data_IF_631177917316
#
_entry.id   IF_631177917316
#
_cell.length_a   1.000
_cell.length_b   1.000
_cell.length_c   1.000
_cell.angle_alpha   90.00
_cell.angle_beta   90.00
_cell.angle_gamma   90.00
#
_symmetry.space_group_name_H-M   'P 1'
#
loop_
_entity.id
_entity.type
_entity.pdbx_description
1 polymer ?
#
# COMPACT_ATOMS: atom_id res chain seq x y z
N UNK A 1 15.53 -24.36 42.49
CA UNK A 1 14.99 -24.81 41.05
C UNK A 1 13.95 -23.49 40.70
N UNK A 2 13.10 -22.89 41.58
CA UNK A 2 12.46 -21.42 40.71
C UNK A 2 13.66 -20.15 40.62
N UNK A 3 14.70 -20.04 41.15
CA UNK A 3 15.49 -19.07 40.91
C UNK A 3 15.88 -19.48 38.90
N UNK A 4 16.28 -20.77 38.56
CA UNK A 4 16.74 -20.64 37.23
C UNK A 4 15.83 -20.65 36.33
N UNK A 5 14.34 -21.09 36.86
CA UNK A 5 13.10 -21.08 35.69
C UNK A 5 13.16 -19.69 35.44
N UNK A 6 13.55 -18.84 36.08
CA UNK A 6 12.69 -17.34 35.88
C UNK A 6 13.98 -16.97 34.96
N UNK A 7 15.10 -17.08 35.63
CA UNK A 7 16.02 -16.57 34.39
C UNK A 7 16.02 -16.94 33.06
N UNK A 8 15.93 -18.63 33.02
CA UNK A 8 15.57 -18.73 31.81
C UNK A 8 13.93 -17.88 30.70
N UNK A 9 12.98 -17.65 31.25
CA UNK A 9 12.38 -16.91 30.90
C UNK A 9 12.71 -15.61 30.39
N UNK A 10 13.13 -15.10 31.37
CA UNK A 10 13.81 -13.78 30.67
C UNK A 10 14.57 -13.90 29.92
N UNK A 11 15.91 -14.92 29.66
CA UNK A 11 16.95 -14.94 28.60
C UNK A 11 15.95 -14.99 27.49
N UNK A 12 14.72 -15.99 27.35
CA UNK A 12 14.12 -16.63 26.19
C UNK A 12 13.03 -15.38 25.57
N UNK A 13 12.81 -14.22 26.64
CA UNK A 13 12.41 -13.01 26.18
C UNK A 13 13.01 -12.07 25.69
N UNK A 14 14.45 -12.15 26.52
CA UNK A 14 14.78 -11.65 25.73
C UNK A 14 15.61 -11.67 23.89
N UNK A 15 15.91 -13.00 24.06
CA UNK A 15 16.33 -13.29 22.45
C UNK A 15 15.01 -13.53 21.71
N UNK A 16 14.35 -13.35 22.25
CA UNK A 16 12.98 -13.39 21.43
C UNK A 16 12.96 -11.66 20.54
N UNK A 17 12.92 -10.55 21.60
CA UNK A 17 13.15 -9.43 21.32
C UNK A 17 13.85 -9.31 20.37
N UNK A 18 15.28 -9.71 21.00
CA UNK A 18 16.20 -9.29 19.90
C UNK A 18 16.31 -9.92 18.38
N UNK A 19 15.62 -11.04 18.77
CA UNK A 19 15.85 -11.75 17.22
C UNK A 19 14.17 -10.60 16.46
N UNK A 20 13.15 -10.32 16.68
CA UNK A 20 12.58 -9.44 16.16
C UNK A 20 13.46 -8.19 15.65
N UNK A 21 14.13 -7.80 16.29
CA UNK A 21 15.10 -6.56 15.66
C UNK A 21 16.09 -6.94 14.96
N UNK A 22 16.71 -8.44 14.45
CA UNK A 22 17.76 -8.83 13.26
C UNK A 22 17.26 -9.79 12.56
N UNK A 23 15.80 -9.05 12.30
CA UNK A 23 15.50 -9.34 10.36
C UNK A 23 16.77 -8.50 9.85
N UNK A 24 17.90 -8.36 9.15
CA UNK A 24 18.05 -7.76 8.13
C UNK A 24 17.27 -6.77 7.26
N UNK A 25 16.73 -5.97 7.35
CA UNK A 25 16.13 -5.71 6.70
C UNK A 25 16.91 -4.92 5.25
N UNK A 26 16.66 -6.01 4.37
CA UNK A 26 17.17 -5.64 2.97
C UNK A 26 16.46 -4.66 2.25
N UNK A 27 16.85 -3.76 2.41
CA UNK A 27 16.67 -2.39 1.88
C UNK A 27 17.01 -3.02 0.30
N UNK A 28 16.50 -2.71 -0.46
CA UNK A 28 16.75 -3.20 -2.29
C UNK A 28 17.36 -1.68 -2.20
N UNK A 29 18.45 -1.74 -2.93
CA UNK A 29 18.87 -0.80 -3.35
C UNK A 29 17.82 0.51 -4.21
N UNK A 30 17.24 -0.95 -5.16
CA UNK A 30 16.39 0.16 -6.02
C UNK A 30 15.08 0.16 -5.51
N UNK A 31 15.46 1.20 -4.64
CA UNK A 31 14.26 2.66 -4.40
C UNK A 31 13.27 2.59 -5.68
N UNK A 32 11.77 2.43 -5.33
CA UNK A 32 10.68 3.06 -6.44
C UNK A 32 10.89 4.48 -6.48
N UNK A 33 11.15 4.79 -7.42
CA UNK A 33 11.42 6.42 -7.86
C UNK A 33 10.30 6.98 -7.56
N UNK A 34 9.64 8.14 -7.49
CA UNK A 34 8.46 9.11 -7.18
C UNK A 34 7.25 8.68 -8.09
N UNK A 35 8.01 8.24 -9.91
CA UNK A 35 6.93 8.77 -10.88
C UNK A 35 6.48 7.27 -10.61
N UNK A 36 7.48 5.95 -9.95
CA UNK A 36 6.70 4.66 -10.05
C UNK A 36 6.19 4.60 -9.11
N UNK A 37 6.04 4.91 -8.11
CA UNK A 37 5.07 4.88 -6.78
C UNK A 37 3.75 5.32 -7.15
N UNK A 38 3.74 6.72 -8.15
CA UNK A 38 2.45 7.25 -8.62
C UNK A 38 1.73 6.29 -9.26
N UNK A 39 2.80 5.57 -10.42
CA UNK A 39 1.88 4.83 -11.19
C UNK A 39 1.62 3.56 -10.15
N UNK A 40 2.44 2.95 -9.43
CA UNK A 40 1.72 2.00 -8.59
C UNK A 40 0.37 2.16 -8.33
N UNK A 41 -0.07 3.40 -7.36
CA UNK A 41 -1.00 3.98 -7.07
C UNK A 41 -2.11 3.84 -7.65
N UNK A 42 -2.14 4.56 -9.15
CA UNK A 42 -2.45 4.41 -10.43
C UNK A 42 -3.07 2.49 -10.53
N UNK A 43 -2.43 1.92 -10.75
CA UNK A 43 -2.67 0.09 -10.71
C UNK A 43 -3.37 -0.29 -9.48
N UNK A 44 -3.16 0.00 -8.53
CA UNK A 44 -4.25 -0.08 -7.17
C UNK A 44 -5.48 0.18 -7.26
N UNK A 45 -5.88 1.77 -8.00
CA UNK A 45 -7.07 2.37 -8.18
C UNK A 45 -7.98 1.52 -9.42
N UNK A 46 -7.27 0.88 -10.65
CA UNK A 46 -7.50 0.41 -11.29
C UNK A 46 -7.41 -1.16 -11.41
N UNK A 47 -7.21 -1.99 -9.83
CA UNK A 47 -7.17 -3.20 -9.81
C UNK A 47 -8.50 -3.06 -9.30
N UNK A 48 -8.25 -1.76 -8.21
CA UNK A 48 -9.77 -1.65 -7.69
C UNK A 48 -11.06 -2.18 -8.28
N UNK A 49 -10.84 -0.86 -9.66
CA UNK A 49 -12.31 -0.85 -10.12
C UNK A 49 -12.17 -2.21 -10.99
N UNK A 50 -11.44 -3.24 -11.38
CA UNK A 50 -11.56 -4.12 -11.78
C UNK A 50 -12.11 -5.50 -10.72
N UNK A 51 -12.41 -4.92 -9.21
CA UNK A 51 -12.78 -5.30 -8.38
C UNK A 51 -12.33 -6.61 -7.41
N UNK A 52 -11.40 -6.30 -7.51
CA UNK A 52 -9.86 -6.40 -6.92
C UNK A 52 -10.00 -6.47 -5.27
N UNK A 53 -10.40 -7.26 -4.50
CA UNK A 53 -10.50 -6.72 -2.90
C UNK A 53 -9.46 -6.56 -2.50
N UNK A 54 -9.54 -6.04 -1.38
CA UNK A 54 -8.88 -4.96 -0.24
C UNK A 54 -7.37 -6.12 0.26
N UNK A 55 -7.51 -6.94 0.26
CA UNK A 55 -6.94 -8.24 1.21
C UNK A 55 -5.37 -8.53 0.68
N UNK A 56 -4.97 -8.05 -0.23
CA UNK A 56 -3.86 -8.24 -1.32
C UNK A 56 -2.83 -7.18 -1.10
N UNK A 57 -3.46 -5.91 -1.04
CA UNK A 57 -2.42 -4.81 -1.29
C UNK A 57 -1.13 -4.40 -0.42
N UNK A 58 -0.90 -5.12 0.73
CA UNK A 58 0.11 -5.01 1.57
C UNK A 58 1.27 -4.79 0.88
N UNK A 59 1.35 -5.37 0.41
CA UNK A 59 3.23 -5.40 -0.45
C UNK A 59 3.27 -4.36 -1.35
N UNK A 60 2.53 -4.06 -2.22
CA UNK A 60 2.11 -2.66 -2.72
C UNK A 60 2.53 -1.78 -1.90
N UNK A 61 1.24 -1.32 -0.73
CA UNK A 61 1.82 -0.36 0.04
C UNK A 61 3.19 -0.23 0.89
N UNK A 62 3.90 -1.62 1.15
CA UNK A 62 4.87 -1.07 1.86
C UNK A 62 6.17 -0.55 0.49
N UNK A 63 6.07 -1.52 -0.65
CA UNK A 63 6.86 -1.06 -1.51
C UNK A 63 6.78 1.10 -1.85
N UNK A 64 5.38 1.32 -1.80
CA UNK A 64 4.99 2.81 -2.24
C UNK A 64 5.55 3.39 -0.81
N UNK A 65 5.18 2.98 0.13
CA UNK A 65 5.56 3.98 1.47
C UNK A 65 6.84 3.81 1.37
N UNK A 66 7.89 3.04 1.09
CA UNK A 66 9.32 2.72 1.05
C UNK A 66 9.36 2.47 2.72
N UNK A 67 8.54 1.01 3.50
CA UNK A 67 8.03 0.70 5.06
C UNK A 67 8.36 -0.70 4.68
N UNK A 68 9.83 -1.05 4.16
CA UNK A 68 9.48 -2.32 4.30
C UNK A 68 10.28 -2.98 5.47
N UNK A 69 10.87 -2.04 6.19
CA UNK A 69 10.99 -2.26 7.78
C UNK A 69 9.38 -1.56 9.05
N UNK A 70 9.35 -2.45 9.72
CA UNK A 70 8.34 -2.34 10.61
C UNK A 70 8.66 -0.68 11.35
N UNK A 71 9.93 -0.27 11.43
CA UNK A 71 10.02 1.01 12.10
C UNK A 71 10.74 2.34 10.94
N UNK A 72 10.86 1.85 9.66
CA UNK A 72 11.15 2.63 8.48
C UNK A 72 10.16 4.02 8.83
N UNK A 73 10.59 5.30 8.53
CA UNK A 73 10.04 6.20 8.16
C UNK A 73 9.19 6.62 7.34
N UNK A 74 7.58 5.89 7.12
CA UNK A 74 6.71 6.27 5.92
C UNK A 74 6.82 7.40 5.37
N UNK A 75 7.20 7.60 3.88
CA UNK A 75 7.15 8.49 3.54
C UNK A 75 6.03 9.43 2.96
N UNK A 76 5.04 8.23 3.15
CA UNK A 76 3.80 8.22 2.83
C UNK A 76 2.64 7.14 3.21
N UNK A 77 1.35 8.02 3.15
CA UNK A 77 0.02 7.38 4.07
C UNK A 77 -0.24 6.48 3.00
N UNK A 78 0.00 5.46 1.91
CA UNK A 78 -0.25 4.63 0.93
C UNK A 78 -1.50 3.84 1.20
N UNK A 79 -2.10 3.67 1.79
CA UNK A 79 -3.64 3.29 3.02
C UNK A 79 -4.72 4.32 2.47
N UNK A 80 -4.28 5.89 3.42
CA UNK A 80 -4.99 6.78 3.30
C UNK A 80 -5.16 7.54 1.59
N UNK A 81 -4.09 7.01 0.74
CA UNK A 81 -4.18 8.14 -0.81
C UNK A 81 -4.87 6.75 -1.41
N UNK A 82 -5.11 5.55 -1.04
CA UNK A 82 -5.58 4.60 -1.48
C UNK A 82 -7.55 4.47 -1.50
N UNK A 83 -7.85 4.99 -0.43
CA UNK A 83 -9.29 5.19 0.41
C UNK A 83 -9.56 6.71 -0.44
N UNK A 84 -8.58 7.45 -0.57
CA UNK A 84 -9.57 8.30 -1.64
C UNK A 84 -9.23 8.49 -3.01
N UNK A 85 -8.75 7.21 -3.75
CA UNK A 85 -8.92 6.81 -5.30
C UNK A 85 -10.15 5.74 -5.12
N UNK A 86 -10.27 5.07 -4.33
CA UNK A 86 -11.77 4.59 -3.78
C UNK A 86 -12.72 5.38 -3.95
N UNK A 87 -12.62 6.44 -3.41
CA UNK A 87 -13.86 7.32 -3.11
C UNK A 87 -13.90 8.15 -4.69
N UNK A 88 -12.84 8.08 -5.24
CA UNK A 88 -13.00 9.03 -6.56
C UNK A 88 -13.50 7.86 -7.31
N UNK A 89 -12.93 6.90 -7.58
CA UNK A 89 -13.33 5.58 -8.72
C UNK A 89 -14.91 5.25 -8.50
N UNK A 90 -15.81 5.51 -7.09
CA UNK A 90 -16.58 5.48 -6.98
C UNK A 90 -17.80 6.08 -7.54
N UNK A 91 -17.50 7.43 -7.60
CA UNK A 91 -18.16 9.14 -7.75
C UNK A 91 -19.44 8.34 -9.21
N UNK A 92 -18.80 7.62 -10.45
CA UNK A 92 -19.62 7.24 -11.48
C UNK A 92 -20.79 6.23 -10.22
N UNK A 93 -21.78 6.65 -9.77
CA UNK A 93 -22.88 5.86 -9.26
C UNK A 93 -23.04 3.82 -9.64
N UNK A 94 -22.28 4.16 -11.22
CA UNK A 94 -22.59 2.70 -12.06
C UNK A 94 -22.04 1.40 -11.56
N UNK A 95 -20.67 1.93 -10.92
CA UNK A 95 -20.24 0.53 -10.29
C UNK A 95 -20.64 0.34 -9.14
N UNK A 96 -21.89 -0.71 -9.47
CA UNK A 96 -22.10 -1.94 -8.41
C UNK A 96 -21.23 -3.09 -8.67
N UNK A 97 -20.43 -2.87 -8.00
CA UNK A 97 -19.29 -4.15 -7.17
C UNK A 97 -20.00 -5.68 -6.92
N UNK A 98 -20.00 -6.03 -7.98
CA UNK A 98 -20.88 -7.11 -8.01
C UNK A 98 -19.87 -8.36 -7.71
N UNK A 99 -19.83 -9.56 -7.53
CA UNK A 99 -18.93 -10.61 -8.11
C UNK A 99 -18.48 -11.01 -8.80
N UNK A 100 -19.70 -10.56 -10.08
CA UNK A 100 -19.36 -10.44 -11.79
C UNK A 100 -19.19 -9.18 -12.31
N UNK A 101 -18.00 -8.86 -12.45
CA UNK A 101 -17.98 -7.74 -13.81
C UNK A 101 -18.33 -7.61 -14.99
N UNK A 102 -19.54 -6.53 -15.17
CA UNK A 102 -19.90 -7.09 -16.52
C UNK A 102 -18.91 -6.42 -17.41
N UNK A 103 -18.94 -6.63 -18.91
CA UNK A 103 -17.86 -5.80 -19.63
C UNK A 103 -18.18 -4.58 -19.94
N UNK A 104 -19.29 -3.68 -19.50
CA UNK A 104 -19.49 -2.44 -19.19
C UNK A 104 -18.64 -1.64 -18.15
N UNK A 105 -18.40 -2.06 -16.58
CA UNK A 105 -17.88 -2.11 -16.09
C UNK A 105 -16.17 -2.25 -16.46
N UNK A 106 -15.80 -3.28 -16.85
CA UNK A 106 -14.14 -3.53 -17.49
C UNK A 106 -14.41 -2.38 -18.64
N UNK A 107 -14.95 -2.30 -19.19
CA UNK A 107 -14.62 -0.56 -20.24
C UNK A 107 -14.82 0.20 -19.29
N UNK A 108 -15.59 1.00 -18.70
CA UNK A 108 -15.45 1.77 -18.11
C UNK A 108 -13.89 1.79 -17.29
N UNK A 109 -13.45 1.02 -16.60
CA UNK A 109 -12.37 1.19 -15.94
C UNK A 109 -11.08 1.30 -16.90
N UNK A 110 -11.09 0.87 -17.76
CA UNK A 110 -10.10 1.42 -18.78
C UNK A 110 -10.11 2.58 -19.29
N UNK A 111 -11.69 3.11 -19.92
CA UNK A 111 -11.58 4.66 -20.28
C UNK A 111 -10.96 5.28 -19.03
N UNK A 112 -11.43 4.91 -17.70
CA UNK A 112 -11.14 5.89 -16.82
C UNK A 112 -9.40 5.89 -16.47
N UNK A 113 -8.80 4.59 -16.77
CA UNK A 113 -7.19 4.55 -16.56
C UNK A 113 -6.56 5.31 -17.84
N UNK A 114 -6.54 5.28 -18.99
CA UNK A 114 -6.43 5.91 -20.15
C UNK A 114 -6.16 7.33 -19.95
N UNK A 115 -7.69 8.09 -19.34
CA UNK A 115 -7.40 9.56 -19.09
C UNK A 115 -6.67 10.31 -18.35
N UNK A 116 -6.35 11.61 -19.25
CA UNK A 116 -5.18 12.58 -18.22
C UNK A 116 -5.60 12.82 -17.13
N UNK A 117 -7.02 13.08 -17.01
CA UNK A 117 -7.98 13.61 -15.46
C UNK A 117 -7.52 12.45 -14.68
N UNK A 118 -7.60 10.80 -14.49
CA UNK A 118 -7.23 10.11 -13.78
C UNK A 118 -5.92 9.95 -13.23
N UNK A 119 -4.97 10.30 -14.26
CA UNK A 119 -3.64 10.11 -14.02
C UNK A 119 -3.00 11.68 -13.23
N UNK A 120 -3.56 12.48 -13.98
CA UNK A 120 -3.45 13.88 -12.69
C UNK A 120 -4.03 14.05 -11.53
N UNK A 121 -5.39 13.21 -11.13
CA UNK A 121 -5.61 12.84 -9.45
C UNK A 121 -4.81 11.91 -8.85
N UNK A 122 -4.22 10.95 -9.59
CA UNK A 122 -3.56 10.34 -8.78
C UNK A 122 -2.25 11.16 -8.68
N UNK A 123 -1.55 12.00 -9.01
CA UNK A 123 -0.99 12.67 -8.74
C UNK A 123 -1.17 13.34 -7.63
N UNK A 124 -2.15 14.09 -7.45
CA UNK A 124 -2.55 15.75 -6.79
C UNK A 124 -2.74 14.27 -5.21
N UNK A 125 -3.57 13.11 -5.52
CA UNK A 125 -3.65 12.56 -3.69
C UNK A 125 -2.53 11.87 -3.58
N UNK A 126 -0.97 11.89 -4.18
CA UNK A 126 0.05 11.12 -4.34
C UNK A 126 0.81 12.41 -3.24
N UNK A 127 0.89 13.52 -3.78
CA UNK A 127 1.69 14.52 -3.50
C UNK A 127 0.64 15.00 -2.08
N UNK A 128 -0.70 14.68 -1.77
CA UNK A 128 -1.64 15.36 -0.32
C UNK A 128 -1.05 14.37 0.57
N UNK A 129 -0.52 13.13 0.54
CA UNK A 129 -0.44 12.40 1.95
C UNK A 129 1.22 11.83 1.94
N UNK A 130 1.99 12.58 0.99
CA UNK A 130 3.76 12.21 0.85
C UNK A 130 3.82 13.63 1.74
N UNK A 131 4.64 13.03 2.75
CA UNK A 131 5.29 13.96 3.91
C UNK A 131 6.40 14.70 3.36
N UNK A 132 7.19 13.90 3.03
CA UNK A 132 8.54 13.89 2.11
C UNK A 132 9.02 14.35 0.70
N UNK A 133 7.75 14.28 -0.14
CA UNK A 133 7.86 14.55 -1.64
C UNK A 133 8.21 15.57 -2.13
N UNK A 134 8.30 17.08 -1.17
CA UNK A 134 8.60 18.56 -1.42
C UNK A 134 9.52 18.66 -1.90
#
# INVERSE_FOLDING_TARGET
>A
MKKYMIVLFILSWAIYAYSSDIYPCYKPEFGWTQEYKIKALGHLGMAYCLGAKDDSHHFVFQAIEEGYCRNSPKIINAQEAFNEIKKYIDKPKWIEHNSHLKYDDVRWCFYLYDSTEYHTKIQEIFYKYCKHCK
#
